data_IF_195113903690
#
_entry.id   IF_195113903690
#
_cell.length_a   1.000
_cell.length_b   1.000
_cell.length_c   1.000
_cell.angle_alpha   90.00
_cell.angle_beta   90.00
_cell.angle_gamma   90.00
#
_symmetry.space_group_name_H-M   'P 1'
#
loop_
_entity.id
_entity.type
_entity.pdbx_description
1 polymer ?
#
# COMPACT_ATOMS: atom_id res chain seq x y z
N UNK A 1 12.67 33.76 -5.70
CA UNK A 1 12.03 32.78 -6.86
C UNK A 1 12.37 31.06 -5.94
N UNK A 2 11.51 30.74 -5.20
CA UNK A 2 11.71 29.50 -4.66
C UNK A 2 11.79 28.48 -5.81
N UNK A 3 13.00 27.91 -5.59
CA UNK A 3 13.42 26.62 -6.47
C UNK A 3 12.98 25.54 -5.91
N UNK A 4 12.39 25.51 -4.16
CA UNK A 4 11.95 24.23 -3.77
C UNK A 4 10.59 24.09 -4.20
N UNK A 5 9.84 25.43 -4.47
CA UNK A 5 8.60 24.73 -4.87
C UNK A 5 8.13 24.56 -6.64
N UNK A 6 9.54 24.96 -7.03
CA UNK A 6 9.43 24.50 -8.50
C UNK A 6 9.77 22.87 -8.50
N UNK A 7 10.98 22.63 -8.05
CA UNK A 7 10.85 21.07 -7.57
C UNK A 7 9.28 20.22 -7.20
N UNK A 8 9.33 21.04 -5.98
CA UNK A 8 7.78 20.14 -5.60
C UNK A 8 6.78 20.33 -6.80
N UNK A 9 6.57 20.94 -7.58
CA UNK A 9 5.89 21.11 -8.45
C UNK A 9 6.17 19.89 -9.48
N UNK A 10 7.48 20.18 -10.24
CA UNK A 10 7.70 18.88 -11.16
C UNK A 10 7.42 17.72 -10.58
N UNK A 11 7.75 17.19 -8.44
CA UNK A 11 7.57 16.21 -8.37
C UNK A 11 6.27 15.76 -7.78
N UNK A 12 5.34 17.00 -8.07
CA UNK A 12 4.05 16.85 -7.55
C UNK A 12 3.12 16.26 -9.22
N UNK A 13 3.75 16.43 -10.18
CA UNK A 13 2.39 15.80 -10.95
C UNK A 13 3.01 14.93 -11.55
N UNK A 14 2.59 13.49 -11.47
CA UNK A 14 2.09 12.32 -12.20
C UNK A 14 3.48 12.22 -13.11
N UNK A 15 4.27 13.10 -13.53
CA UNK A 15 5.53 13.02 -15.01
C UNK A 15 6.66 13.14 -14.29
N UNK A 16 7.05 12.36 -13.32
CA UNK A 16 8.10 11.90 -12.63
C UNK A 16 9.01 11.13 -13.75
N UNK A 17 8.21 10.43 -14.45
CA UNK A 17 8.92 10.15 -15.48
C UNK A 17 9.66 10.83 -16.94
N UNK A 18 8.75 11.74 -16.69
CA UNK A 18 9.65 13.05 -17.94
C UNK A 18 10.28 13.91 -17.52
N UNK A 19 10.12 14.40 -16.21
CA UNK A 19 10.94 14.60 -15.45
C UNK A 19 12.26 14.45 -15.85
N UNK A 20 12.66 12.94 -15.17
CA UNK A 20 13.68 12.41 -15.33
C UNK A 20 14.24 12.31 -16.57
N UNK A 21 13.20 11.97 -17.36
CA UNK A 21 13.18 11.59 -19.06
C UNK A 21 14.17 12.53 -19.99
N UNK A 22 13.74 14.28 -19.54
CA UNK A 22 14.53 15.39 -19.99
C UNK A 22 15.85 15.34 -19.07
N UNK A 23 15.98 15.25 -18.35
CA UNK A 23 17.54 15.88 -17.60
C UNK A 23 18.50 14.66 -18.33
N UNK A 24 17.91 13.49 -18.08
CA UNK A 24 19.11 12.38 -18.74
C UNK A 24 19.17 12.73 -20.31
N UNK A 25 18.20 13.02 -21.11
CA UNK A 25 18.44 13.27 -22.76
C UNK A 25 19.20 14.42 -22.47
N UNK A 26 19.24 15.30 -21.79
CA UNK A 26 19.79 16.68 -21.98
C UNK A 26 21.55 16.65 -21.51
N UNK A 27 21.81 15.71 -20.27
CA UNK A 27 23.40 15.31 -19.78
C UNK A 27 23.47 14.79 -21.02
N UNK A 28 22.80 13.47 -21.71
CA UNK A 28 23.62 12.86 -22.49
C UNK A 28 23.86 13.77 -23.90
N UNK A 29 22.56 14.72 -24.40
CA UNK A 29 23.00 15.36 -25.33
C UNK A 29 23.94 16.30 -25.34
N UNK A 30 24.23 17.04 -24.31
CA UNK A 30 25.06 18.04 -23.61
C UNK A 30 26.88 17.39 -23.68
N UNK A 31 26.65 16.38 -22.83
CA UNK A 31 28.40 15.11 -22.85
C UNK A 31 28.33 14.54 -24.80
N UNK A 32 27.89 14.70 -25.21
CA UNK A 32 27.76 14.30 -26.34
C UNK A 32 28.44 15.92 -27.92
N UNK A 33 27.69 16.93 -27.33
CA UNK A 33 28.06 17.70 -28.07
C UNK A 33 29.45 18.45 -27.18
N UNK A 34 30.14 18.37 -25.78
CA UNK A 34 31.19 18.86 -25.93
C UNK A 34 32.32 17.78 -25.88
N UNK A 35 31.90 16.67 -26.39
CA UNK A 35 33.13 15.23 -27.28
C UNK A 35 33.11 15.54 -28.38
N UNK A 36 32.52 15.81 -29.16
CA UNK A 36 32.27 16.06 -31.26
C UNK A 36 32.07 17.02 -31.48
N UNK A 37 31.94 18.02 -30.48
CA UNK A 37 31.66 19.85 -30.78
C UNK A 37 30.86 20.04 -32.30
N UNK A 38 29.41 19.07 -32.16
CA UNK A 38 28.59 18.99 -33.23
C UNK A 38 27.56 18.97 -32.42
N UNK A 39 26.38 20.48 -32.72
CA UNK A 39 25.36 20.61 -31.89
C UNK A 39 24.23 20.04 -32.65
N UNK A 40 23.88 19.33 -34.17
CA UNK A 40 23.14 18.41 -35.07
C UNK A 40 23.39 16.67 -34.00
N UNK A 41 24.63 16.36 -34.13
CA UNK A 41 24.28 14.93 -33.72
C UNK A 41 23.96 15.05 -32.06
N UNK A 42 24.10 16.28 -31.12
CA UNK A 42 23.99 16.13 -29.74
C UNK A 42 22.27 15.83 -30.03
N UNK A 43 21.35 17.23 -30.90
CA UNK A 43 20.03 17.19 -30.66
C UNK A 43 19.51 16.21 -31.25
N UNK A 44 20.19 15.30 -31.76
CA UNK A 44 19.26 13.56 -32.56
C UNK A 44 19.50 12.75 -31.16
N UNK A 45 20.75 12.89 -31.00
CA UNK A 45 20.68 11.75 -29.91
C UNK A 45 20.24 12.14 -28.67
N UNK A 46 19.53 13.40 -28.33
CA UNK A 46 18.69 13.92 -26.76
C UNK A 46 17.65 13.49 -27.15
N UNK A 47 17.04 13.51 -28.68
CA UNK A 47 15.20 12.93 -29.36
C UNK A 47 15.63 11.16 -28.99
N UNK A 48 16.58 10.51 -29.67
CA UNK A 48 16.78 9.13 -29.75
C UNK A 48 16.85 8.52 -27.85
N UNK A 49 17.58 9.42 -27.34
CA UNK A 49 17.81 8.71 -25.77
C UNK A 49 16.34 8.69 -24.90
N UNK A 50 15.77 10.25 -25.02
CA UNK A 50 14.69 10.61 -24.31
C UNK A 50 13.60 9.64 -24.14
N UNK A 51 13.09 8.69 -25.01
CA UNK A 51 12.12 7.65 -24.77
C UNK A 51 12.74 6.66 -24.17
N UNK A 52 13.99 5.83 -24.54
CA UNK A 52 14.72 4.98 -23.67
C UNK A 52 14.53 5.24 -22.27
N UNK A 53 15.00 6.82 -21.76
CA UNK A 53 14.93 6.62 -20.32
C UNK A 53 13.92 6.90 -19.87
N UNK A 54 12.84 7.35 -20.44
CA UNK A 54 11.44 7.66 -20.02
C UNK A 54 10.68 6.14 -19.56
N UNK A 55 10.98 4.57 -20.27
CA UNK A 55 10.53 4.05 -20.03
C UNK A 55 11.25 3.37 -19.06
N UNK A 56 12.62 3.58 -18.85
CA UNK A 56 13.54 2.71 -17.71
C UNK A 56 13.19 3.48 -16.24
N UNK A 57 12.32 5.22 -16.41
CA UNK A 57 11.93 5.77 -15.02
C UNK A 57 11.00 5.97 -14.69
N UNK A 58 10.18 5.07 -15.80
CA UNK A 58 8.60 4.84 -15.85
C UNK A 58 8.47 3.27 -14.33
N UNK A 59 9.23 2.37 -14.75
CA UNK A 59 9.40 1.56 -14.22
C UNK A 59 10.31 1.55 -12.73
N UNK A 60 10.80 2.41 -12.97
CA UNK A 60 11.44 2.50 -11.28
C UNK A 60 10.47 3.61 -10.39
N UNK A 61 9.77 4.44 -11.18
CA UNK A 61 8.91 5.30 -10.65
C UNK A 61 7.89 4.17 -9.90
N UNK A 62 7.24 3.67 -10.64
CA UNK A 62 6.39 2.84 -10.52
C UNK A 62 6.62 2.01 -9.33
N UNK A 63 7.80 1.17 -9.26
CA UNK A 63 8.20 0.53 -8.25
C UNK A 63 8.07 1.27 -6.72
N UNK A 64 8.98 2.54 -6.68
CA UNK A 64 8.58 3.14 -5.33
C UNK A 64 7.31 3.42 -5.09
N UNK A 65 6.54 3.53 -5.46
CA UNK A 65 5.14 4.42 -5.90
C UNK A 65 4.38 3.00 -5.20
N UNK A 66 4.53 1.83 -5.70
CA UNK A 66 4.16 0.41 -5.25
C UNK A 66 4.59 0.23 -3.46
N UNK A 67 5.72 0.35 -3.43
CA UNK A 67 6.42 0.46 -1.96
C UNK A 67 6.04 1.44 -1.29
N UNK A 68 5.50 2.42 -1.89
CA UNK A 68 5.01 3.95 -0.83
C UNK A 68 3.84 3.28 -0.47
N UNK A 69 3.19 3.44 -1.63
CA UNK A 69 1.11 2.55 -1.51
C UNK A 69 1.06 1.69 -0.64
N UNK A 70 1.99 0.65 -0.30
CA UNK A 70 2.43 -0.99 0.68
C UNK A 70 2.50 -0.40 1.82
N UNK A 71 3.37 0.92 2.00
CA UNK A 71 3.80 1.43 3.55
C UNK A 71 3.09 2.02 4.07
N UNK A 72 2.00 3.22 3.38
CA UNK A 72 0.96 3.85 3.64
C UNK A 72 -0.15 2.99 3.68
N UNK A 73 -0.44 2.03 3.11
CA UNK A 73 -1.91 0.93 3.80
C UNK A 73 -1.28 0.29 4.97
N UNK A 74 -0.27 -0.37 5.21
CA UNK A 74 0.56 -1.38 6.34
C UNK A 74 0.39 0.23 7.41
N UNK A 75 0.88 1.20 7.77
CA UNK A 75 0.84 2.54 8.32
C UNK A 75 -0.97 2.68 8.70
N UNK A 76 -1.96 2.51 7.99
CA UNK A 76 -3.27 2.89 8.17
C UNK A 76 -3.68 2.12 8.95
N UNK A 77 -3.22 0.38 8.41
CA UNK A 77 -3.54 -0.50 9.34
C UNK A 77 -3.40 -0.88 10.40
N UNK A 78 -1.95 -0.15 11.01
CA UNK A 78 -1.58 -0.46 12.02
C UNK A 78 -2.21 0.79 13.31
N UNK A 79 -2.26 1.96 12.69
CA UNK A 79 -3.39 2.93 13.10
C UNK A 79 -4.67 2.38 13.41
N UNK A 80 -5.30 1.91 12.43
CA UNK A 80 -6.65 1.47 12.71
C UNK A 80 -6.60 0.03 13.80
N UNK A 81 -5.98 -0.68 13.99
CA UNK A 81 -5.80 -1.86 14.82
C UNK A 81 -5.34 -1.26 16.44
N UNK A 82 -4.11 -0.27 16.31
CA UNK A 82 -3.56 0.40 17.68
C UNK A 82 -4.65 1.47 18.11
N UNK A 83 -5.85 2.04 17.47
CA UNK A 83 -6.85 2.68 17.78
C UNK A 83 -8.27 1.50 18.60
N UNK A 84 -7.74 0.40 18.84
CA UNK A 84 -8.89 -0.42 18.41
C UNK A 84 -8.83 -1.10 20.25
N UNK A 85 -9.90 -0.82 21.03
CA UNK A 85 -10.54 -0.91 22.38
C UNK A 85 -9.47 -2.56 22.82
N UNK A 86 -9.67 -2.75 24.26
CA UNK A 86 -8.67 -4.19 24.40
C UNK A 86 -10.09 -5.63 24.18
N UNK A 87 -11.23 -5.51 24.26
CA UNK A 87 -12.15 -6.20 24.07
C UNK A 87 -12.14 -5.92 22.00
N UNK A 88 -12.06 -5.44 21.42
CA UNK A 88 -11.65 -5.33 20.21
C UNK A 88 -10.38 -6.22 19.61
N UNK A 89 -9.68 -5.65 20.06
CA UNK A 89 -8.43 -6.51 19.69
C UNK A 89 -8.09 -7.81 20.04
N UNK A 90 -8.50 -8.35 21.18
CA UNK A 90 -9.17 -9.67 21.96
C UNK A 90 -9.57 -10.49 20.67
N UNK A 91 -10.90 -10.37 20.17
CA UNK A 91 -11.79 -10.21 19.27
C UNK A 91 -11.08 -10.54 17.66
N UNK A 92 -10.53 -9.87 17.51
CA UNK A 92 -9.46 -9.55 16.01
C UNK A 92 -8.30 -10.96 15.99
N UNK A 93 -7.80 -10.56 17.33
CA UNK A 93 -6.93 -12.14 17.71
C UNK A 93 -7.45 -13.29 17.79
N UNK A 94 -8.24 -13.66 17.85
CA UNK A 94 -9.72 -14.35 18.28
C UNK A 94 -10.42 -15.22 16.77
N UNK A 95 -10.42 -14.24 15.79
CA UNK A 95 -10.54 -14.72 14.49
C UNK A 95 -8.86 -15.21 13.85
N UNK A 96 -7.78 -14.31 13.86
CA UNK A 96 -6.62 -15.19 13.63
C UNK A 96 -6.49 -16.36 14.24
N UNK A 97 -6.48 -17.00 15.57
CA UNK A 97 -6.76 -18.26 16.47
C UNK A 97 -7.43 -19.07 15.96
N UNK A 98 -8.79 -18.75 15.11
CA UNK A 98 -10.07 -19.25 14.70
C UNK A 98 -9.33 -20.24 13.04
N UNK A 99 -8.10 -19.05 12.54
CA UNK A 99 -7.67 -19.30 11.34
C UNK A 99 -8.04 -18.97 9.76
N UNK A 100 -9.32 -18.15 10.06
CA UNK A 100 -10.04 -17.43 9.22
C UNK A 100 -10.74 -16.36 9.75
N UNK A 101 -10.87 -15.59 8.34
CA UNK A 101 -11.47 -13.99 8.30
C UNK A 101 -13.36 -14.15 8.94
N UNK A 102 -13.60 -15.32 8.19
CA UNK A 102 -15.11 -15.72 8.79
C UNK A 102 -15.46 -16.42 10.01
N UNK A 103 -16.43 -16.27 10.99
CA UNK A 103 -16.60 -16.75 11.45
C UNK A 103 -18.23 -17.18 11.72
N UNK A 104 -18.94 -18.51 12.46
CA UNK A 104 -20.38 -18.23 12.24
C UNK A 104 -20.69 -18.01 13.33
N UNK A 105 -21.82 -17.40 13.90
CA UNK A 105 -22.68 -17.30 14.85
C UNK A 105 -22.72 -18.37 16.10
N UNK A 106 -22.44 -19.35 15.47
CA UNK A 106 -22.56 -20.61 16.57
C UNK A 106 -21.06 -20.66 17.22
N UNK A 107 -20.15 -20.27 16.13
CA UNK A 107 -18.46 -20.63 16.95
C UNK A 107 -18.29 -19.18 17.99
N UNK A 108 -18.62 -18.57 17.58
CA UNK A 108 -18.59 -17.10 18.60
C UNK A 108 -19.21 -17.13 19.54
N UNK A 109 -20.56 -17.69 19.85
CA UNK A 109 -21.13 -18.49 20.85
C UNK A 109 -21.04 -19.41 22.13
N UNK A 110 -19.95 -20.22 21.27
CA UNK A 110 -19.27 -21.69 21.36
C UNK A 110 -18.10 -21.26 22.42
N UNK A 111 -17.57 -20.35 21.92
CA UNK A 111 -16.05 -19.79 22.51
C UNK A 111 -15.76 -18.60 23.05
N UNK A 112 -15.00 -18.69 24.88
CA UNK A 112 -15.18 -17.91 25.40
C UNK A 112 -14.12 -16.83 24.52
N UNK A 113 -13.66 -17.12 23.45
CA UNK A 113 -12.26 -16.28 22.53
C UNK A 113 -12.97 -14.75 22.37
N UNK A 114 -14.34 -14.95 21.82
CA UNK A 114 -14.85 -14.13 21.43
C UNK A 114 -15.93 -13.21 22.52
N UNK A 115 -15.53 -11.82 22.55
CA UNK A 115 -16.38 -10.90 23.82
C UNK A 115 -17.38 -10.23 23.04
N UNK A 116 -18.61 -10.22 23.32
CA UNK A 116 -19.69 -9.79 22.84
C UNK A 116 -19.46 -8.44 22.73
N UNK A 117 -19.06 -8.03 23.43
CA UNK A 117 -18.88 -6.15 23.52
C UNK A 117 -17.68 -5.83 22.45
N UNK A 118 -16.75 -6.58 22.62
CA UNK A 118 -15.68 -6.78 21.05
C UNK A 118 -16.25 -7.12 19.17
N UNK A 119 -17.42 -7.95 19.37
CA UNK A 119 -17.88 -7.83 18.32
C UNK A 119 -18.92 -6.62 18.24
N UNK A 120 -19.98 -6.39 19.09
CA UNK A 120 -20.83 -5.38 18.64
C UNK A 120 -19.89 -4.07 18.48
N UNK A 121 -18.95 -3.89 18.88
CA UNK A 121 -18.26 -2.80 18.61
C UNK A 121 -17.64 -2.06 16.91
N UNK A 122 -16.92 -3.92 16.48
CA UNK A 122 -16.19 -3.84 15.75
C UNK A 122 -17.04 -3.80 14.78
N UNK A 123 -18.71 -4.42 14.71
CA UNK A 123 -19.17 -3.79 13.80
C UNK A 123 -20.50 -2.85 13.60
N UNK A 124 -20.11 -1.85 15.08
CA UNK A 124 -20.32 -0.24 14.70
C UNK A 124 -19.60 0.14 14.14
N UNK A 125 -18.52 0.40 14.34
CA UNK A 125 -17.08 0.59 13.63
C UNK A 125 -16.98 -0.03 12.34
N UNK A 126 -18.09 -0.69 11.35
CA UNK A 126 -17.68 -1.32 10.13
C UNK A 126 -16.93 -2.16 9.82
N UNK A 127 -16.27 -2.71 10.63
CA UNK A 127 -14.84 -3.52 10.76
C UNK A 127 -15.30 -5.13 10.50
N UNK A 128 -16.60 -5.02 11.25
CA UNK A 128 -17.02 -6.46 10.81
C UNK A 128 -18.17 -6.46 10.23
N UNK A 129 -18.56 -7.42 9.34
CA UNK A 129 -19.92 -7.11 8.23
C UNK A 129 -20.73 -8.74 8.96
N UNK A 130 -22.09 -8.93 8.59
CA UNK A 130 -23.05 -9.58 8.99
C UNK A 130 -22.82 -10.31 7.39
N UNK A 131 -22.80 -11.51 7.11
CA UNK A 131 -22.82 -12.26 6.04
C UNK A 131 -23.38 -13.63 5.95
N UNK A 132 -24.00 -14.16 5.32
CA UNK A 132 -24.77 -15.43 4.90
C UNK A 132 -23.33 -16.18 4.10
N UNK A 133 -22.65 -17.41 5.07
CA UNK A 133 -22.32 -18.94 4.60
C UNK A 133 -22.47 -18.98 2.76
N UNK A 134 -22.00 -19.60 2.50
CA UNK A 134 -22.27 -20.53 0.80
C UNK A 134 -23.43 -21.18 1.01
N UNK A 135 -23.64 -22.10 2.05
CA UNK A 135 -24.91 -22.62 2.03
C UNK A 135 -26.55 -21.68 2.05
N UNK A 136 -26.39 -19.71 2.79
CA UNK A 136 -27.41 -19.65 3.04
C UNK A 136 -28.31 -19.89 3.79
N UNK A 137 -27.71 -20.50 4.54
CA UNK A 137 -28.27 -21.18 6.08
C UNK A 137 -28.35 -20.51 7.49
N UNK A 138 -26.63 -19.93 7.54
CA UNK A 138 -25.94 -19.58 8.95
C UNK A 138 -25.62 -18.14 8.11
N UNK A 139 -25.59 -17.69 9.35
CA UNK A 139 -24.86 -16.07 9.46
C UNK A 139 -23.51 -16.19 10.07
N UNK A 140 -23.22 -15.20 9.10
CA UNK A 140 -21.23 -15.45 9.97
C UNK A 140 -20.91 -13.91 10.24
N UNK A 141 -19.92 -13.45 11.27
CA UNK A 141 -19.35 -12.30 11.04
C UNK A 141 -17.75 -12.22 10.33
N UNK A 142 -17.96 -11.33 9.12
CA UNK A 142 -16.79 -11.54 8.38
C UNK A 142 -15.48 -10.15 8.86
N UNK A 143 -14.93 -10.29 9.25
CA UNK A 143 -13.72 -9.13 9.84
C UNK A 143 -13.26 -8.80 8.22
N UNK A 144 -12.79 -7.44 8.08
CA UNK A 144 -11.90 -6.89 7.20
C UNK A 144 -11.04 -7.38 6.71
N UNK A 145 -10.72 -8.23 5.57
CA UNK A 145 -9.47 -8.91 4.73
C UNK A 145 -8.59 -7.90 5.42
N UNK A 146 -8.16 -6.91 5.03
CA UNK A 146 -6.94 -6.05 5.40
C UNK A 146 -6.15 -5.94 6.74
N UNK A 147 -7.44 -5.90 7.45
CA UNK A 147 -7.00 -5.68 8.81
C UNK A 147 -6.79 -6.81 9.60
N UNK A 148 -7.70 -8.45 8.77
CA UNK A 148 -6.84 -9.95 9.44
C UNK A 148 -5.96 -10.23 9.13
N UNK A 149 -5.51 -9.78 7.86
CA UNK A 149 -4.02 -10.16 6.78
C UNK A 149 -2.93 -9.56 8.36
N UNK A 150 -3.06 -7.94 8.57
CA UNK A 150 -2.44 -7.10 9.45
C UNK A 150 -2.14 -8.15 10.82
N UNK A 151 -3.17 -8.18 11.49
CA UNK A 151 -3.43 -9.31 12.72
C UNK A 151 -2.90 -10.36 12.66
N UNK A 152 -2.86 -11.08 11.61
CA UNK A 152 -2.10 -12.64 10.93
C UNK A 152 -0.64 -12.02 11.13
N UNK A 153 -0.31 -11.55 10.79
CA UNK A 153 0.91 -10.69 10.10
C UNK A 153 1.67 -10.55 11.26
N UNK A 154 1.41 -10.20 12.48
CA UNK A 154 1.75 -9.39 13.77
C UNK A 154 1.51 -10.94 15.23
N UNK A 155 0.90 -11.67 14.50
CA UNK A 155 0.60 -13.18 15.21
C UNK A 155 1.53 -13.93 15.49
N UNK A 156 1.69 -13.94 13.85
CA UNK A 156 2.63 -15.03 13.49
C UNK A 156 3.85 -15.07 13.15
N UNK A 157 4.68 -13.70 13.52
CA UNK A 157 5.57 -12.93 13.66
C UNK A 157 6.19 -13.41 15.24
N UNK A 158 7.06 -14.75 15.52
CA UNK A 158 6.83 -14.89 17.05
C UNK A 158 8.75 -14.01 17.14
N UNK A 159 9.39 -12.88 16.52
CA UNK A 159 10.13 -12.41 16.59
C UNK A 159 10.47 -11.08 16.78
N UNK A 160 9.53 -10.45 17.20
CA UNK A 160 9.62 -9.58 18.05
C UNK A 160 9.29 -9.44 19.46
N UNK A 161 9.67 -9.99 20.26
CA UNK A 161 9.61 -9.52 21.93
C UNK A 161 11.22 -9.37 22.17
#
# INVERSE_FOLDING_TARGET
MNISKWIDRIYSEKDTSRGIATAGAGIIGLGFYLIWNDGVIAAFLAVIVFPVIKILSSGISARIDEKRKKNKKIKKLREKFENLGHHEQQTVKAFVSHGGNTVTWADCNRSDLFSPIGIDSLVNRGLIWLSHNADCTREAFCLDEDLFEYARSITTDPSSN
#
